data_IF_983210643186
#
_entry.id   IF_983210643186
#
_cell.length_a   1.000
_cell.length_b   1.000
_cell.length_c   1.000
_cell.angle_alpha   90.00
_cell.angle_beta   90.00
_cell.angle_gamma   90.00
#
_symmetry.space_group_name_H-M   'P 1'
#
loop_
_entity.id
_entity.type
_entity.pdbx_description
1 polymer ?
#
# COMPACT_ATOMS: atom_id res chain seq x y z
N UNK A 1 -50.07 62.20 47.86
CA UNK A 1 -48.82 62.32 48.19
C UNK A 1 -47.91 61.85 47.55
N UNK A 2 -46.94 62.32 47.21
CA UNK A 2 -45.41 62.44 46.45
C UNK A 2 -45.23 60.96 46.63
N UNK A 3 -44.83 60.16 45.27
CA UNK A 3 -42.82 59.82 45.72
C UNK A 3 -42.76 59.22 44.04
N UNK A 4 -41.86 59.93 43.69
CA UNK A 4 -41.17 59.70 42.63
C UNK A 4 -40.33 58.42 42.54
N UNK A 5 -40.56 57.68 41.41
CA UNK A 5 -39.58 56.55 40.91
C UNK A 5 -38.56 56.79 39.82
N UNK A 6 -37.50 56.69 40.00
CA UNK A 6 -36.37 57.25 39.07
C UNK A 6 -36.33 56.48 37.81
N UNK A 7 -36.25 56.61 36.12
CA UNK A 7 -36.23 55.93 35.39
C UNK A 7 -34.57 55.51 35.40
N UNK A 8 -34.60 53.83 35.63
CA UNK A 8 -33.22 53.67 34.56
C UNK A 8 -33.31 53.21 34.06
N UNK A 9 -32.51 53.38 33.09
CA UNK A 9 -32.49 53.25 31.31
C UNK A 9 -31.34 52.14 31.17
N UNK A 10 -32.24 50.77 31.21
CA UNK A 10 -31.71 49.08 30.70
C UNK A 10 -31.30 49.36 29.41
N UNK A 11 -30.20 49.91 29.16
CA UNK A 11 -29.59 49.54 27.67
C UNK A 11 -29.62 48.32 27.60
N UNK A 12 -29.94 47.63 27.10
CA UNK A 12 -30.44 46.06 26.47
C UNK A 12 -29.20 45.79 24.98
N UNK A 13 -27.95 45.79 25.49
CA UNK A 13 -27.17 45.46 24.22
C UNK A 13 -27.13 44.09 23.57
N UNK A 14 -27.70 44.40 22.54
CA UNK A 14 -28.16 43.12 21.54
C UNK A 14 -26.47 43.02 20.98
N UNK A 15 -26.22 41.30 21.77
CA UNK A 15 -25.29 40.56 21.19
C UNK A 15 -25.84 39.77 20.10
N UNK A 16 -26.09 40.21 19.21
CA UNK A 16 -25.94 39.43 17.87
C UNK A 16 -25.18 38.15 17.50
N UNK A 17 -25.66 36.88 17.79
CA UNK A 17 -24.54 35.92 17.00
C UNK A 17 -23.73 36.27 15.73
N UNK A 18 -22.93 36.86 15.34
CA UNK A 18 -22.34 36.17 14.26
C UNK A 18 -22.47 34.80 14.18
N UNK A 19 -23.23 34.27 13.55
CA UNK A 19 -23.24 33.07 12.41
C UNK A 19 -21.98 33.62 11.59
N UNK A 20 -21.09 33.19 11.93
CA UNK A 20 -20.19 33.08 10.35
C UNK A 20 -20.22 31.62 10.28
N UNK A 21 -21.10 31.68 8.97
CA UNK A 21 -20.99 30.53 8.28
C UNK A 21 -19.77 30.66 7.51
N UNK A 22 -18.87 29.60 8.42
CA UNK A 22 -18.08 28.71 7.57
C UNK A 22 -18.30 27.66 6.32
N UNK A 23 -18.62 29.18 5.05
CA UNK A 23 -18.53 28.46 4.01
C UNK A 23 -17.01 27.53 3.63
N UNK A 24 -17.16 26.73 4.04
CA UNK A 24 -15.88 24.73 3.66
C UNK A 24 -16.32 25.24 2.22
N UNK A 25 -15.47 26.24 1.82
CA UNK A 25 -15.28 26.35 0.14
C UNK A 25 -15.03 24.51 0.07
N UNK A 26 -15.82 23.76 -0.66
CA UNK A 26 -15.07 23.06 -1.48
C UNK A 26 -14.89 23.72 -2.81
N UNK A 27 -13.29 23.40 -2.54
CA UNK A 27 -12.64 24.10 -3.18
C UNK A 27 -12.57 22.42 -4.32
N UNK A 28 -13.53 22.89 -4.86
CA UNK A 28 -13.23 21.65 -6.11
C UNK A 28 -11.84 21.21 -6.60
N UNK A 29 -11.26 20.41 -5.88
CA UNK A 29 -9.99 20.05 -6.54
C UNK A 29 -9.65 19.45 -7.57
N UNK A 30 -8.88 20.08 -8.49
CA UNK A 30 -8.94 19.31 -9.70
C UNK A 30 -8.53 18.10 -10.00
N UNK A 31 -9.13 17.50 -10.72
CA UNK A 31 -8.70 15.96 -10.92
C UNK A 31 -7.34 15.33 -10.91
N UNK A 32 -6.96 16.43 -11.69
CA UNK A 32 -5.27 16.52 -11.86
C UNK A 32 -4.20 16.90 -10.49
N UNK A 33 -4.81 17.49 -10.15
CA UNK A 33 -4.52 18.03 -8.45
C UNK A 33 -4.41 16.84 -7.32
N UNK A 34 -5.76 16.13 -7.41
CA UNK A 34 -5.97 14.84 -6.71
C UNK A 34 -5.14 13.72 -7.06
N UNK A 35 -5.01 13.38 -8.27
CA UNK A 35 -3.87 12.91 -9.10
C UNK A 35 -2.16 12.88 -8.70
N UNK A 36 -2.02 14.24 -8.42
CA UNK A 36 -0.80 14.41 -8.12
C UNK A 36 -0.38 14.38 -6.79
N UNK A 37 -1.17 15.12 -5.58
CA UNK A 37 -1.22 14.92 -4.50
C UNK A 37 -0.96 13.34 -4.03
N UNK A 38 -2.02 12.71 -4.61
CA UNK A 38 -1.74 11.14 -3.98
C UNK A 38 -0.73 10.62 -4.74
N UNK A 39 -0.07 10.43 -5.36
CA UNK A 39 1.04 10.39 -6.46
C UNK A 39 2.37 10.53 -5.51
N UNK A 40 2.45 12.19 -4.96
CA UNK A 40 3.39 12.35 -4.28
C UNK A 40 3.46 12.14 -2.79
N UNK A 41 2.49 11.67 -2.67
CA UNK A 41 2.37 11.09 -1.00
C UNK A 41 2.44 9.64 -1.13
N UNK A 42 2.36 8.89 -1.92
CA UNK A 42 2.79 7.12 -2.37
C UNK A 42 4.15 7.20 -2.68
N UNK A 43 5.12 7.95 -3.44
CA UNK A 43 6.13 8.43 -3.43
C UNK A 43 7.08 8.71 -2.31
N UNK A 44 6.42 9.04 -1.58
CA UNK A 44 7.23 9.58 0.05
C UNK A 44 6.70 8.33 1.04
N UNK A 45 6.15 7.24 0.26
CA UNK A 45 5.69 5.86 1.27
C UNK A 45 4.31 6.31 2.73
N UNK A 46 4.10 7.53 2.03
CA UNK A 46 2.55 8.17 3.26
C UNK A 46 1.63 7.47 2.80
N UNK A 47 1.87 6.28 2.91
CA UNK A 47 0.54 5.63 2.17
C UNK A 47 -0.89 5.76 2.47
N UNK A 48 -0.69 5.79 4.00
CA UNK A 48 -2.51 6.04 4.64
C UNK A 48 -2.78 7.65 4.43
N UNK A 49 -2.05 8.28 3.81
CA UNK A 49 -2.14 9.29 3.23
C UNK A 49 -2.51 10.27 2.18
N UNK A 50 -2.13 8.79 0.88
CA UNK A 50 -2.18 8.68 -0.12
C UNK A 50 -3.42 8.50 -0.57
N UNK A 51 -4.56 7.46 0.08
CA UNK A 51 -5.20 6.76 -0.21
C UNK A 51 -6.53 7.66 -0.26
N UNK A 52 -6.95 9.03 0.18
CA UNK A 52 -7.72 9.68 0.91
C UNK A 52 -8.03 10.63 -1.21
N UNK A 53 -6.55 11.38 -1.18
CA UNK A 53 -6.38 11.87 -2.81
C UNK A 53 -6.79 11.04 -4.16
N UNK A 54 -5.89 9.94 -4.06
CA UNK A 54 -6.20 8.89 -5.03
C UNK A 54 -8.21 8.51 -4.99
N UNK A 55 -8.40 7.54 -4.03
CA UNK A 55 -10.00 7.38 -3.90
C UNK A 55 -10.50 8.57 -4.53
N UNK A 56 -10.52 9.81 -3.88
CA UNK A 56 -11.07 11.06 -4.64
C UNK A 56 -10.92 11.30 -5.93
N UNK A 57 -9.95 11.18 -6.59
CA UNK A 57 -9.48 11.20 -8.20
C UNK A 57 -10.36 9.76 -8.76
N UNK A 58 -10.25 8.36 -8.36
CA UNK A 58 -10.92 7.21 -8.80
C UNK A 58 -12.56 7.71 -9.54
N UNK A 59 -12.88 8.08 -7.96
CA UNK A 59 -14.47 8.46 -7.40
C UNK A 59 -15.11 9.39 -8.56
N UNK A 60 -14.05 9.81 -9.57
CA UNK A 60 -14.48 11.40 -10.09
C UNK A 60 -15.20 10.94 -11.21
N UNK A 61 -16.76 11.54 -11.50
CA UNK A 61 -17.60 11.35 -12.87
C UNK A 61 -17.43 12.67 -13.54
N UNK A 62 -17.67 12.45 -14.78
CA UNK A 62 -17.58 13.66 -15.62
C UNK A 62 -19.65 14.29 -15.21
N UNK A 63 -19.61 15.46 -16.03
CA UNK A 63 -20.72 15.89 -15.92
C UNK A 63 -22.51 15.09 -16.01
N UNK A 64 -22.22 13.63 -17.04
CA UNK A 64 -22.97 13.05 -17.08
C UNK A 64 -23.36 11.86 -16.52
N UNK A 65 -22.36 12.34 -15.18
CA UNK A 65 -22.34 10.93 -14.40
C UNK A 65 -22.07 9.37 -14.56
N UNK A 66 -20.78 9.79 -15.56
CA UNK A 66 -20.16 8.06 -15.99
C UNK A 66 -18.66 8.56 -15.63
N UNK A 67 -17.93 7.37 -15.29
CA UNK A 67 -16.79 7.90 -14.98
C UNK A 67 -15.71 8.15 -15.91
N UNK A 68 -14.85 9.23 -15.30
CA UNK A 68 -14.12 9.84 -16.03
C UNK A 68 -13.41 8.96 -17.36
N UNK A 69 -12.68 8.87 -18.20
CA UNK A 69 -12.06 7.94 -19.52
C UNK A 69 -10.94 7.53 -19.04
N UNK A 70 -10.86 6.38 -19.05
CA UNK A 70 -9.22 5.78 -18.96
C UNK A 70 -7.96 5.85 -19.36
N UNK A 71 -7.70 7.23 -18.50
CA UNK A 71 -6.25 7.78 -19.18
C UNK A 71 -4.68 6.95 -18.90
N UNK A 72 -5.10 6.50 -18.35
CA UNK A 72 -3.53 5.27 -18.05
C UNK A 72 -3.63 5.55 -16.27
N UNK A 73 -3.66 7.20 -16.02
CA UNK A 73 -3.52 7.95 -14.74
C UNK A 73 -4.70 7.21 -14.06
N UNK A 74 -6.07 6.51 -14.20
CA UNK A 74 -6.76 6.10 -13.62
C UNK A 74 -6.41 4.67 -13.27
N UNK A 75 -5.88 3.72 -14.35
CA UNK A 75 -4.99 2.79 -13.63
C UNK A 75 -3.73 2.89 -12.29
N UNK A 76 -2.94 3.57 -12.97
CA UNK A 76 -2.01 3.96 -11.88
C UNK A 76 -2.48 4.59 -10.68
N UNK A 77 -3.44 5.04 -10.74
CA UNK A 77 -3.78 5.39 -9.27
C UNK A 77 -4.64 4.50 -8.75
N UNK A 78 -5.24 3.70 -9.20
CA UNK A 78 -5.49 2.21 -8.67
C UNK A 78 -4.64 1.16 -8.45
N UNK A 79 -3.49 1.04 -8.81
CA UNK A 79 -2.47 0.83 -8.77
C UNK A 79 -2.37 0.57 -7.59
N UNK A 80 -1.54 2.59 -7.32
CA UNK A 80 -1.14 3.22 -6.13
C UNK A 80 -1.93 2.63 -4.67
N UNK A 81 -3.40 2.44 -5.01
CA UNK A 81 -4.52 1.92 -4.03
C UNK A 81 -4.14 0.86 -3.29
N UNK A 82 -4.26 -0.38 -3.97
CA UNK A 82 -3.66 -1.48 -4.00
C UNK A 82 -2.71 -1.77 -3.18
N UNK A 83 -1.47 -1.07 -3.94
CA UNK A 83 -0.13 -1.13 -3.15
C UNK A 83 -0.20 -0.92 -1.83
N UNK A 84 -1.00 0.46 -1.42
CA UNK A 84 -0.83 1.14 -0.55
C UNK A 84 -1.86 0.51 0.48
N UNK A 85 -2.86 -0.21 0.48
CA UNK A 85 -3.35 -1.68 1.05
C UNK A 85 -2.67 -2.86 1.72
N UNK A 86 -2.06 -2.96 0.50
CA UNK A 86 -0.45 -3.83 1.09
C UNK A 86 0.49 -3.63 1.64
N UNK A 87 1.01 -2.10 1.52
CA UNK A 87 2.02 -1.76 2.49
C UNK A 87 1.56 -1.74 4.03
N UNK A 88 -0.07 -1.02 3.99
CA UNK A 88 -0.84 -1.21 5.27
C UNK A 88 -1.40 -2.03 6.12
N UNK A 89 -0.88 -3.34 5.52
CA UNK A 89 -1.10 -4.64 6.03
C UNK A 89 -2.87 -4.82 5.98
N UNK A 90 -3.53 -4.40 5.44
CA UNK A 90 -5.00 -4.26 5.21
C UNK A 90 -5.66 -5.77 4.59
N UNK A 91 -6.61 -6.49 5.86
CA UNK A 91 -6.57 -7.87 5.58
C UNK A 91 -6.82 -8.29 3.85
N UNK A 92 -7.53 -7.41 3.55
CA UNK A 92 -8.39 -7.49 1.77
C UNK A 92 -7.01 -7.53 1.30
N UNK A 93 -5.85 -6.84 1.18
CA UNK A 93 -5.18 -6.63 0.45
C UNK A 93 -5.10 -7.77 -0.79
N UNK A 94 -4.77 -8.86 -0.74
CA UNK A 94 -4.83 -10.13 -1.55
C UNK A 94 -5.95 -10.08 -2.36
N UNK A 95 -7.18 -9.75 -2.02
CA UNK A 95 -8.20 -9.49 -2.93
C UNK A 95 -8.13 -8.15 -3.49
N UNK A 96 -8.25 -7.29 -3.26
CA UNK A 96 -7.53 -6.08 -4.06
C UNK A 96 -6.73 -5.88 -5.18
N UNK A 97 -5.62 -6.52 -4.88
CA UNK A 97 -4.60 -7.08 -5.43
C UNK A 97 -4.98 -7.82 -6.69
N UNK A 98 -5.81 -9.38 -6.66
CA UNK A 98 -6.30 -9.65 -7.70
C UNK A 98 -7.19 -9.15 -8.13
N UNK A 99 -8.36 -8.45 -7.67
CA UNK A 99 -9.18 -7.84 -8.44
C UNK A 99 -8.73 -6.95 -9.22
N UNK A 100 -7.85 -6.17 -9.41
CA UNK A 100 -6.71 -5.03 -9.85
C UNK A 100 -6.04 -6.30 -11.06
N UNK A 101 -5.72 -7.39 -11.10
CA UNK A 101 -5.11 -7.80 -12.24
C UNK A 101 -6.49 -8.20 -13.15
N UNK A 102 -7.42 -9.01 -12.21
CA UNK A 102 -8.67 -9.52 -13.33
C UNK A 102 -9.36 -8.09 -13.86
N UNK A 103 -9.17 -6.57 -13.29
CA UNK A 103 -9.95 -5.38 -14.08
C UNK A 103 -9.09 -5.08 -15.48
N UNK A 104 -7.62 -5.51 -15.01
CA UNK A 104 -6.08 -4.92 -15.91
C UNK A 104 -5.42 -6.03 -16.18
N UNK A 105 -6.10 -7.05 -17.35
CA UNK A 105 -5.31 -8.20 -17.44
C UNK A 105 -3.78 -8.01 -17.96
N UNK A 106 -3.69 -6.77 -18.78
CA UNK A 106 -2.53 -6.36 -19.87
C UNK A 106 -1.57 -5.51 -18.88
N UNK A 107 -1.59 -4.97 -17.81
CA UNK A 107 -1.00 -3.98 -16.96
C UNK A 107 0.33 -4.39 -16.63
N UNK A 108 1.61 -3.28 -16.81
CA UNK A 108 2.83 -3.42 -17.13
C UNK A 108 3.23 -3.56 -15.40
N UNK A 109 1.84 -3.80 -14.34
CA UNK A 109 2.41 -3.87 -13.34
C UNK A 109 2.35 -5.56 -12.43
N UNK A 110 1.71 -6.27 -13.06
CA UNK A 110 1.14 -7.74 -13.11
C UNK A 110 2.65 -8.51 -12.14
N UNK A 111 3.51 -8.12 -12.86
CA UNK A 111 4.71 -9.01 -12.21
C UNK A 111 5.36 -8.80 -10.62
N UNK A 112 4.66 -7.03 -10.41
CA UNK A 112 5.06 -6.55 -9.26
C UNK A 112 3.67 -7.25 -8.10
N UNK A 113 2.47 -7.41 -8.51
CA UNK A 113 1.32 -7.70 -7.91
C UNK A 113 1.77 -8.99 -7.72
N UNK A 114 1.76 -9.98 -8.60
CA UNK A 114 2.21 -11.17 -8.27
C UNK A 114 3.57 -11.42 -6.79
N UNK A 115 4.31 -10.69 -6.82
CA UNK A 115 5.08 -10.49 -6.05
C UNK A 115 4.63 -10.41 -4.25
N UNK A 116 3.89 -9.45 -4.73
CA UNK A 116 3.42 -8.41 -3.80
C UNK A 116 1.73 -9.37 -2.94
N UNK A 117 1.06 -10.26 -4.21
CA UNK A 117 0.06 -11.07 -3.55
C UNK A 117 1.14 -12.57 -2.61
N UNK A 118 1.87 -12.75 -3.44
CA UNK A 118 3.30 -13.98 -2.77
C UNK A 118 3.40 -13.63 -1.38
N UNK A 119 4.00 -12.30 -1.22
CA UNK A 119 4.37 -11.54 -0.13
C UNK A 119 3.37 -11.66 1.28
N UNK A 120 2.32 -11.26 0.42
CA UNK A 120 1.05 -11.22 1.14
C UNK A 120 0.67 -12.93 2.22
N UNK A 121 0.80 -13.50 1.01
CA UNK A 121 0.43 -15.39 1.27
C UNK A 121 1.85 -15.80 2.85
N UNK A 122 3.19 -15.30 2.39
CA UNK A 122 3.97 -15.32 3.49
C UNK A 122 3.61 -14.63 4.69
N UNK A 123 3.28 -13.60 5.05
CA UNK A 123 2.93 -13.25 6.10
C UNK A 123 1.71 -13.89 6.52
N UNK A 124 0.90 -13.91 6.07
CA UNK A 124 -0.36 -15.00 6.69
C UNK A 124 0.61 -16.13 6.96
N UNK A 125 1.79 -16.92 6.88
CA UNK A 125 2.06 -18.31 7.08
C UNK A 125 1.86 -19.52 6.00
N UNK A 126 0.85 -18.99 5.06
CA UNK A 126 0.46 -20.03 4.18
C UNK A 126 1.79 -19.99 2.54
N UNK A 127 2.48 -20.36 2.65
CA UNK A 127 3.63 -20.68 2.00
C UNK A 127 3.41 -21.62 0.65
N UNK A 128 3.11 -22.30 0.58
CA UNK A 128 2.29 -23.07 -0.64
C UNK A 128 1.99 -21.86 -1.25
N UNK A 129 0.84 -21.85 -1.03
CA UNK A 129 0.09 -20.09 -1.75
C UNK A 129 1.43 -19.25 -2.47
N UNK A 130 2.36 -19.00 -1.17
CA UNK A 130 3.03 -17.95 -1.53
C UNK A 130 3.98 -18.62 -2.61
N UNK A 131 4.43 -19.98 -2.36
CA UNK A 131 5.30 -20.28 -3.49
C UNK A 131 5.07 -20.19 -5.23
N UNK A 132 3.76 -20.81 -5.07
CA UNK A 132 2.53 -20.66 -6.83
C UNK A 132 2.60 -19.21 -6.84
N UNK A 133 2.57 -18.32 -6.44
CA UNK A 133 2.58 -16.96 -6.42
C UNK A 133 4.04 -16.43 -7.08
N UNK A 134 5.37 -16.54 -6.26
CA UNK A 134 6.68 -16.43 -6.47
C UNK A 134 7.27 -16.96 -8.31
N UNK A 135 6.53 -18.25 -8.20
CA UNK A 135 6.69 -19.06 -9.51
C UNK A 135 5.82 -18.25 -10.46
N UNK A 136 4.63 -17.29 -10.53
CA UNK A 136 4.27 -16.47 -11.23
C UNK A 136 5.06 -15.29 -11.34
N UNK A 137 5.86 -15.02 -10.27
CA UNK A 137 6.69 -13.48 -10.49
C UNK A 137 7.97 -13.61 -11.21
N UNK A 138 8.47 -12.60 -11.92
CA UNK A 138 9.98 -12.14 -12.33
C UNK A 138 10.38 -11.34 -11.33
N UNK A 139 11.38 -12.25 -10.33
CA UNK A 139 11.80 -11.83 -9.15
C UNK A 139 12.87 -10.85 -9.82
N UNK A 140 14.03 -11.14 -11.10
CA UNK A 140 14.69 -10.62 -11.53
C UNK A 140 14.25 -8.90 -12.44
N UNK A 141 13.16 -8.93 -12.37
CA UNK A 141 12.40 -7.68 -12.88
C UNK A 141 12.22 -6.37 -11.89
N UNK A 142 12.24 -6.52 -10.90
CA UNK A 142 12.11 -5.67 -9.66
C UNK A 142 13.20 -4.80 -9.11
N UNK A 143 13.01 -4.00 -8.54
CA UNK A 143 14.29 -3.07 -8.32
C UNK A 143 14.77 -3.86 -7.19
N UNK A 144 16.33 -3.38 -6.95
CA UNK A 144 16.98 -4.18 -6.07
C UNK A 144 16.90 -4.63 -4.82
N UNK A 145 16.30 -3.52 -3.81
CA UNK A 145 15.71 -3.78 -2.84
C UNK A 145 14.82 -4.39 -2.42
N UNK A 146 13.76 -4.13 -3.36
CA UNK A 146 12.81 -5.18 -3.60
C UNK A 146 12.77 -6.62 -4.01
N UNK A 147 13.18 -6.98 -4.40
CA UNK A 147 13.76 -8.15 -5.24
C UNK A 147 14.76 -8.99 -3.93
N UNK A 148 15.47 -7.96 -3.15
CA UNK A 148 16.45 -9.06 -2.08
C UNK A 148 15.45 -9.38 -1.15
N UNK A 149 14.22 -8.54 -0.92
CA UNK A 149 12.96 -8.65 0.26
C UNK A 149 12.37 -10.26 -0.15
N UNK A 150 12.07 -10.02 -1.61
CA UNK A 150 11.01 -11.12 -1.87
C UNK A 150 11.53 -12.32 -1.87
N UNK A 151 13.01 -12.21 -2.77
CA UNK A 151 14.18 -13.18 -2.56
C UNK A 151 14.05 -14.00 -1.41
N UNK A 152 14.44 -13.14 -0.24
CA UNK A 152 14.22 -13.91 1.50
C UNK A 152 13.52 -14.37 1.36
N UNK A 153 12.07 -13.90 1.26
CA UNK A 153 10.81 -14.59 1.05
C UNK A 153 10.48 -15.68 1.02
N UNK A 154 11.06 -15.68 -0.46
CA UNK A 154 10.92 -17.04 -1.18
C UNK A 154 12.10 -17.90 -1.08
N UNK A 155 13.22 -17.85 -0.40
CA UNK A 155 13.88 -19.14 0.30
C UNK A 155 12.92 -19.40 1.55
N UNK A 156 13.09 -18.03 2.49
CA UNK A 156 11.97 -18.80 3.76
C UNK A 156 10.78 -19.54 3.49
N UNK A 157 10.05 -19.58 2.37
CA UNK A 157 9.12 -20.47 1.64
C UNK A 157 9.36 -22.25 1.39
N UNK A 158 10.87 -22.03 0.82
CA UNK A 158 10.97 -23.44 0.88
C UNK A 158 11.46 -23.71 1.55
N UNK A 159 12.27 -23.38 2.65
CA UNK A 159 12.68 -23.97 4.30
C UNK A 159 11.28 -24.29 4.60
N UNK A 160 10.36 -23.35 4.78
CA UNK A 160 9.28 -23.78 5.61
C UNK A 160 8.38 -24.76 4.54
N UNK A 161 8.96 -25.59 3.79
CA UNK A 161 7.74 -26.24 2.78
C UNK A 161 8.51 -27.51 2.90
N UNK A 162 9.91 -27.50 3.27
CA UNK A 162 10.60 -28.46 3.39
C UNK A 162 11.36 -28.79 2.15
N UNK A 163 11.89 -27.74 1.45
CA UNK A 163 12.18 -27.53 0.19
C UNK A 163 13.69 -26.86 0.54
N UNK A 164 14.40 -28.15 1.20
CA UNK A 164 15.76 -27.61 1.81
C UNK A 164 16.84 -27.12 0.51
N UNK A 165 16.87 -27.94 -0.72
CA UNK A 165 17.67 -27.87 -1.94
C UNK A 165 17.44 -26.35 -2.17
N UNK A 166 16.57 -26.15 -2.43
CA UNK A 166 15.75 -24.80 -3.43
C UNK A 166 16.11 -23.88 -2.06
N UNK A 167 16.11 -23.73 -0.96
CA UNK A 167 15.89 -23.06 -0.02
C UNK A 167 17.41 -22.54 0.00
N UNK A 168 18.21 -23.73 0.35
CA UNK A 168 19.73 -23.47 0.00
C UNK A 168 20.59 -22.81 -1.04
N UNK A 169 19.84 -23.11 -2.28
CA UNK A 169 20.24 -22.24 -3.29
C UNK A 169 19.82 -20.55 -3.21
N UNK A 170 18.43 -20.28 -2.60
CA UNK A 170 18.14 -18.83 -2.97
C UNK A 170 18.80 -18.55 -1.77
N UNK A 171 19.31 -18.74 -0.41
CA UNK A 171 20.09 -18.38 0.54
C UNK A 171 20.85 -17.74 0.07
N UNK A 172 21.62 -19.25 -0.66
CA UNK A 172 23.54 -18.65 -1.41
C UNK A 172 23.38 -17.52 -2.03
N UNK A 173 22.54 -17.57 -3.22
CA UNK A 173 22.52 -16.70 -4.25
C UNK A 173 22.63 -15.05 -3.53
N UNK A 174 21.41 -14.94 -2.43
CA UNK A 174 20.88 -13.60 -1.71
C UNK A 174 22.38 -13.27 -1.08
N UNK A 175 22.75 -14.18 0.09
CA UNK A 175 23.97 -13.78 0.81
C UNK A 175 25.38 -13.40 -0.58
N UNK A 176 24.81 -13.68 -1.60
CA UNK A 176 26.07 -13.02 -1.96
C UNK A 176 26.23 -11.85 -2.80
N UNK A 177 24.66 -11.65 -2.92
CA UNK A 177 24.27 -9.95 -3.67
C UNK A 177 23.76 -9.17 -2.87
N UNK A 178 23.34 -9.62 -1.41
CA UNK A 178 22.58 -8.75 -0.54
C UNK A 178 23.21 -8.47 0.76
N UNK A 179 23.87 -7.08 0.85
CA UNK A 179 24.38 -6.85 2.25
C UNK A 179 23.48 -6.86 3.28
N UNK A 180 22.30 -6.27 2.86
CA UNK A 180 20.83 -6.57 3.96
C UNK A 180 20.94 -7.94 4.67
N UNK A 181 20.56 -8.53 3.65
CA UNK A 181 20.36 -10.63 3.98
C UNK A 181 21.79 -11.40 4.60
N UNK A 182 22.64 -10.88 4.28
CA UNK A 182 23.96 -11.75 4.38
C UNK A 182 24.09 -12.55 5.65
N UNK A 183 23.78 -11.84 6.73
CA UNK A 183 24.03 -12.64 7.92
C UNK A 183 23.05 -13.47 8.23
N UNK A 184 22.02 -13.06 7.41
CA UNK A 184 20.40 -13.86 7.79
C UNK A 184 20.74 -15.37 7.06
N UNK A 185 21.08 -15.03 5.90
CA UNK A 185 21.39 -15.73 5.04
C UNK A 185 22.14 -16.83 5.32
N UNK A 186 23.37 -16.09 6.04
CA UNK A 186 24.54 -17.33 6.58
C UNK A 186 23.92 -18.41 7.49
N UNK A 187 23.25 -17.57 8.62
CA UNK A 187 22.63 -18.21 10.17
C UNK A 187 21.79 -20.00 8.98
N UNK A 188 20.77 -19.23 8.24
CA UNK A 188 20.28 -20.25 7.31
C UNK A 188 21.01 -21.23 6.60
N UNK A 189 21.53 -21.10 6.22
CA UNK A 189 22.24 -21.70 5.42
C UNK A 189 23.57 -22.90 6.59
N UNK A 190 23.45 -22.20 7.55
CA UNK A 190 24.49 -23.20 8.66
C UNK A 190 23.82 -24.15 8.94
N UNK A 191 22.17 -23.64 9.49
CA UNK A 191 21.41 -24.33 9.94
C UNK A 191 20.97 -25.63 8.79
N UNK A 192 20.54 -24.92 7.54
CA UNK A 192 20.22 -26.28 6.36
C UNK A 192 21.41 -27.95 6.79
N UNK A 193 22.65 -26.90 6.51
CA UNK A 193 24.22 -28.25 7.00
C UNK A 193 23.66 -28.77 8.14
N UNK A 194 23.43 -28.27 9.37
CA UNK A 194 23.18 -28.83 10.45
C UNK A 194 22.61 -30.22 10.43
N UNK A 195 21.42 -29.67 9.98
CA UNK A 195 20.16 -30.40 9.63
C UNK A 195 20.20 -31.85 8.83
N UNK A 196 21.13 -31.17 8.02
CA UNK A 196 21.75 -32.23 6.82
C UNK A 196 22.36 -33.61 7.15
N UNK A 197 23.54 -32.80 8.68
CA UNK A 197 24.55 -33.91 9.06
C UNK A 197 25.76 -33.77 8.55
N UNK A 198 25.94 -32.59 7.86
CA UNK A 198 27.14 -31.55 7.50
C UNK A 198 27.58 -30.43 8.41
N UNK A 199 29.00 -31.00 9.21
CA UNK A 199 29.30 -30.09 10.21
C UNK A 199 30.51 -29.50 9.64
N UNK A 200 31.22 -29.30 8.35
CA UNK A 200 32.13 -28.85 7.82
C UNK A 200 32.11 -27.29 7.27
#
# INVERSE_FOLDING_TARGET
>A
MKHKISRILCTALCCAPLLASAQTSEKSTSPKRLYQEGQTLFQQKAYAAAISPLQAYVRQMNADGKPLPDTGERQEAEYMLVCAAYELRDPKSIDLLRAFLDEYPDTPHANRIYALIASSYFFEGNYDDALAMFNSARLDLLGTEERDDMTYRLATCYLKTGNVKEAAIWFETLRSTSRKYSADCAYYISYIRYTQGRYD
#
